data_IF_765486950317
#
_entry.id   IF_765486950317
#
_cell.length_a   1.000
_cell.length_b   1.000
_cell.length_c   1.000
_cell.angle_alpha   90.00
_cell.angle_beta   90.00
_cell.angle_gamma   90.00
#
_symmetry.space_group_name_H-M   'P 1'
#
loop_
_entity.id
_entity.type
_entity.pdbx_description
1 polymer ?
#
# COMPACT_ATOMS: atom_id res chain seq x y z
N UNK A 1 -29.10 -8.15 1.27
CA UNK A 1 -27.51 -7.89 0.58
C UNK A 1 -27.11 -6.64 0.48
N UNK A 2 -28.13 -4.90 -0.29
CA UNK A 2 -27.39 -3.51 0.49
C UNK A 2 -27.36 -3.78 1.98
N UNK A 3 -28.10 -4.18 3.19
CA UNK A 3 -28.36 -4.20 4.28
C UNK A 3 -26.84 -4.64 4.92
N UNK A 4 -25.92 -5.34 3.80
CA UNK A 4 -24.58 -5.99 4.71
C UNK A 4 -23.95 -5.61 3.79
N UNK A 5 -23.95 -4.88 2.58
CA UNK A 5 -22.74 -3.61 2.53
C UNK A 5 -23.13 -2.46 3.00
N UNK A 6 -24.10 -1.81 3.66
CA UNK A 6 -24.05 -0.87 4.86
C UNK A 6 -23.62 -1.16 5.86
N UNK A 7 -23.78 -2.49 6.56
CA UNK A 7 -22.91 -2.82 7.65
C UNK A 7 -21.39 -3.19 7.44
N UNK A 8 -20.81 -3.68 6.32
CA UNK A 8 -19.63 -3.22 5.64
C UNK A 8 -18.74 -1.92 5.70
N UNK A 9 -19.66 -0.75 5.06
CA UNK A 9 -19.72 0.65 5.20
C UNK A 9 -18.99 1.12 6.53
N UNK A 10 -20.13 0.83 6.92
CA UNK A 10 -20.08 0.93 8.81
C UNK A 10 -19.08 0.77 9.55
N UNK A 11 -18.68 -0.99 9.81
CA UNK A 11 -17.26 -1.38 10.18
C UNK A 11 -16.24 -1.15 9.52
N UNK A 12 -16.08 -0.10 7.93
CA UNK A 12 -14.95 0.65 7.90
C UNK A 12 -14.82 1.41 8.80
N UNK A 13 -16.40 2.42 9.01
CA UNK A 13 -15.61 3.74 9.22
C UNK A 13 -15.39 3.69 10.53
N UNK A 14 -15.53 2.55 11.54
CA UNK A 14 -15.32 2.19 13.13
C UNK A 14 -13.87 1.52 13.17
N UNK A 15 -13.52 1.45 11.76
CA UNK A 15 -11.71 1.32 12.18
C UNK A 15 -11.54 -0.59 11.67
N UNK A 16 -12.33 -0.62 11.27
CA UNK A 16 -11.94 -2.44 10.71
C UNK A 16 -10.89 -2.39 9.54
N UNK A 17 -10.38 -3.40 9.66
CA UNK A 17 -9.59 -3.40 8.47
C UNK A 17 -9.79 -3.44 7.12
N UNK A 18 -9.43 -2.19 6.47
CA UNK A 18 -10.10 -2.65 4.79
C UNK A 18 -9.60 -3.71 3.75
N UNK A 19 -8.69 -4.32 4.18
CA UNK A 19 -8.30 -5.67 3.35
C UNK A 19 -9.65 -7.07 3.87
N UNK A 20 -10.00 -6.71 4.97
CA UNK A 20 -10.78 -7.80 5.48
C UNK A 20 -12.51 -7.12 5.06
N UNK A 21 -12.91 -5.98 5.02
CA UNK A 21 -13.68 -5.01 3.98
C UNK A 21 -13.89 -5.38 2.18
N UNK A 22 -12.95 -5.20 1.91
CA UNK A 22 -12.92 -5.53 0.66
C UNK A 22 -13.28 -6.78 0.41
N UNK A 23 -12.34 -8.01 1.10
CA UNK A 23 -12.39 -9.41 1.11
C UNK A 23 -13.88 -9.68 1.06
N UNK A 24 -14.46 -9.66 1.84
CA UNK A 24 -15.83 -9.98 2.53
C UNK A 24 -16.83 -8.95 1.23
N UNK A 25 -16.62 -8.14 1.03
CA UNK A 25 -17.35 -7.18 -0.46
C UNK A 25 -17.53 -8.30 -1.91
N UNK A 26 -16.17 -8.77 -1.76
CA UNK A 26 -15.74 -9.75 -2.87
C UNK A 26 -16.63 -10.66 -2.90
N UNK A 27 -16.74 -11.41 -1.47
CA UNK A 27 -17.08 -13.18 -0.85
C UNK A 27 -19.10 -12.56 -1.47
N UNK A 28 -19.41 -11.25 -1.19
CA UNK A 28 -20.42 -11.12 -1.71
C UNK A 28 -20.97 -10.81 -2.97
N UNK A 29 -20.02 -10.54 -3.95
CA UNK A 29 -20.52 -10.49 -4.98
C UNK A 29 -20.25 -11.44 -5.73
N UNK A 30 -19.36 -12.73 -5.45
CA UNK A 30 -19.18 -14.39 -6.03
C UNK A 30 -20.46 -14.57 -5.61
N UNK A 31 -20.94 -14.61 -4.62
CA UNK A 31 -22.02 -15.49 -3.89
C UNK A 31 -23.36 -14.74 -5.03
N UNK A 32 -23.50 -13.49 -5.45
CA UNK A 32 -24.62 -12.70 -6.10
C UNK A 32 -24.71 -13.13 -7.74
N UNK A 33 -23.42 -13.63 -8.15
CA UNK A 33 -22.97 -14.36 -9.35
C UNK A 33 -23.18 -15.69 -9.43
N UNK A 34 -23.62 -16.42 -8.34
CA UNK A 34 -23.27 -17.50 -8.04
C UNK A 34 -22.05 -18.46 -8.54
N UNK A 35 -21.29 -17.64 -8.04
CA UNK A 35 -19.66 -18.37 -8.71
C UNK A 35 -19.17 -18.91 -7.08
N UNK A 36 -18.63 -20.21 -7.44
CA UNK A 36 -18.00 -20.89 -5.90
C UNK A 36 -17.37 -19.82 -5.30
N UNK A 37 -17.14 -19.70 -4.25
CA UNK A 37 -16.21 -19.05 -3.47
C UNK A 37 -14.69 -19.50 -3.27
N UNK A 38 -14.56 -20.79 -4.01
CA UNK A 38 -13.20 -22.05 -4.41
C UNK A 38 -12.06 -20.64 -5.12
N UNK A 39 -13.25 -19.82 -5.96
CA UNK A 39 -12.76 -19.13 -7.29
C UNK A 39 -11.32 -18.51 -6.37
N UNK A 40 -12.23 -17.71 -5.29
CA UNK A 40 -11.35 -16.78 -4.42
C UNK A 40 -10.23 -17.21 -4.25
N UNK A 41 -10.04 -18.43 -3.41
CA UNK A 41 -9.06 -19.44 -2.92
C UNK A 41 -7.94 -19.10 -4.39
N UNK A 42 -8.60 -19.38 -5.35
CA UNK A 42 -7.19 -19.71 -6.53
C UNK A 42 -6.92 -18.57 -7.22
N UNK A 43 -7.80 -17.30 -7.71
CA UNK A 43 -7.19 -15.83 -7.38
C UNK A 43 -6.18 -15.94 -6.61
N UNK A 44 -6.25 -15.78 -5.41
CA UNK A 44 -5.13 -15.43 -4.49
C UNK A 44 -3.85 -16.71 -4.50
N UNK A 45 -4.23 -17.58 -4.62
CA UNK A 45 -2.98 -18.42 -4.81
C UNK A 45 -2.13 -17.93 -6.86
N UNK A 46 -2.92 -17.51 -7.51
CA UNK A 46 -2.18 -16.72 -8.54
C UNK A 46 -1.46 -15.85 -8.61
N UNK A 47 -2.08 -14.82 -7.29
CA UNK A 47 -1.25 -13.59 -6.70
C UNK A 47 -0.06 -14.32 -5.91
N UNK A 48 -0.07 -14.96 -5.41
CA UNK A 48 1.21 -15.12 -5.05
C UNK A 48 2.01 -15.94 -5.30
N UNK A 49 1.97 -16.32 -6.43
CA UNK A 49 2.92 -17.02 -7.06
C UNK A 49 3.60 -15.52 -8.26
N UNK A 50 3.23 -14.48 -8.08
CA UNK A 50 3.68 -13.47 -9.07
C UNK A 50 5.16 -12.73 -8.37
N UNK A 51 5.68 -12.55 -9.21
CA UNK A 51 7.26 -11.91 -8.98
C UNK A 51 7.63 -10.96 -8.22
N UNK A 52 6.03 -9.87 -8.18
CA UNK A 52 6.03 -8.69 -7.38
C UNK A 52 6.33 -9.08 -5.63
N UNK A 53 5.33 -10.14 -5.32
CA UNK A 53 5.66 -10.23 -3.79
C UNK A 53 7.07 -10.56 -3.19
N UNK A 54 8.01 -11.12 -3.96
CA UNK A 54 9.61 -11.09 -3.61
C UNK A 54 9.87 -9.75 -3.54
N UNK A 55 9.24 -8.37 -3.84
CA UNK A 55 9.97 -7.55 -3.67
C UNK A 55 9.32 -6.55 -2.74
N UNK A 56 8.45 -7.14 -1.43
CA UNK A 56 8.55 -6.31 -0.22
C UNK A 56 9.47 -6.54 0.69
N UNK A 57 9.76 -8.39 0.79
CA UNK A 57 10.89 -8.50 1.80
C UNK A 57 12.45 -7.86 1.05
N UNK A 58 12.65 -7.87 -0.02
CA UNK A 58 13.94 -6.97 -0.68
C UNK A 58 13.82 -5.69 -0.18
N UNK A 59 12.88 -4.99 -0.95
CA UNK A 59 12.77 -3.86 -0.22
C UNK A 59 13.01 -3.33 1.14
N UNK A 60 12.22 -4.13 1.93
CA UNK A 60 12.43 -3.90 3.67
C UNK A 60 13.81 -3.92 4.01
N UNK A 61 14.44 -5.25 3.58
CA UNK A 61 15.67 -5.38 3.49
C UNK A 61 16.69 -4.11 2.92
N UNK A 62 16.59 -3.74 2.08
CA UNK A 62 16.91 -2.42 1.43
C UNK A 62 17.21 -1.13 2.27
N UNK A 63 15.54 -1.29 2.72
CA UNK A 63 15.22 0.02 3.60
C UNK A 63 15.68 -0.15 4.53
N UNK A 64 16.29 -1.12 5.82
CA UNK A 64 17.05 -1.37 6.51
C UNK A 64 18.06 -1.23 6.38
N UNK A 65 19.15 -1.98 5.40
CA UNK A 65 20.28 -1.14 4.84
C UNK A 65 20.88 0.20 4.23
N UNK A 66 19.60 0.71 4.39
CA UNK A 66 19.66 2.29 3.92
C UNK A 66 20.15 2.66 5.39
N UNK A 67 19.03 2.40 6.31
CA UNK A 67 18.92 3.16 7.69
C UNK A 67 20.16 3.10 8.37
N UNK A 68 21.09 1.71 8.16
CA UNK A 68 21.96 1.69 9.16
C UNK A 68 23.17 2.25 8.25
N UNK A 69 23.34 2.44 7.19
CA UNK A 69 24.41 3.03 6.30
C UNK A 69 24.27 4.62 6.61
N UNK A 70 23.48 5.43 7.54
CA UNK A 70 23.30 6.62 7.07
C UNK A 70 23.02 7.70 6.58
N UNK A 71 22.61 6.28 5.10
CA UNK A 71 22.27 7.05 3.95
C UNK A 71 21.10 8.44 4.08
N UNK A 72 20.19 8.23 4.66
CA UNK A 72 19.02 9.20 4.59
C UNK A 72 19.42 10.10 5.87
N UNK A 73 20.32 10.46 6.63
CA UNK A 73 21.02 12.11 7.23
C UNK A 73 21.97 12.61 5.91
N UNK A 74 22.39 11.51 5.19
CA UNK A 74 23.49 12.16 3.96
C UNK A 74 22.55 12.95 2.95
N UNK A 75 21.30 12.42 2.95
CA UNK A 75 20.23 12.57 1.48
C UNK A 75 19.11 14.21 1.88
N UNK A 76 19.39 14.24 3.21
CA UNK A 76 18.59 15.28 4.29
C UNK A 76 19.52 16.40 4.20
N UNK A 77 21.03 16.06 4.60
CA UNK A 77 22.06 17.23 4.56
C UNK A 77 22.11 17.55 2.64
N UNK A 78 22.40 16.79 1.93
CA UNK A 78 22.25 17.19 0.35
C UNK A 78 21.19 17.86 -0.03
N UNK A 79 19.84 17.38 0.28
CA UNK A 79 18.73 18.27 0.01
C UNK A 79 18.10 19.69 0.53
N UNK A 80 18.86 19.96 1.99
CA UNK A 80 19.13 21.24 2.97
C UNK A 80 20.28 21.90 2.00
N UNK A 81 21.43 21.21 1.10
CA UNK A 81 22.55 21.62 0.58
C UNK A 81 21.63 22.67 -0.18
N UNK A 82 21.13 21.94 -1.32
CA UNK A 82 20.23 22.14 -2.79
C UNK A 82 18.97 22.98 -2.29
N UNK A 83 18.08 23.10 -1.65
CA UNK A 83 16.88 23.41 -1.73
C UNK A 83 16.71 24.36 0.07
N UNK A 84 17.36 24.42 0.35
CA UNK A 84 17.41 24.98 2.09
C UNK A 84 17.37 26.32 1.71
N UNK A 85 17.69 27.47 0.48
CA UNK A 85 17.57 28.71 0.62
C UNK A 85 15.94 29.10 0.24
N UNK A 86 14.70 27.68 0.25
CA UNK A 86 13.76 28.26 -0.13
C UNK A 86 12.80 27.85 1.25
N UNK A 87 12.07 29.13 1.15
CA UNK A 87 10.98 29.05 2.63
C UNK A 87 10.08 27.37 2.23
N UNK A 88 9.91 26.32 3.41
CA UNK A 88 9.34 25.38 2.73
C UNK A 88 10.02 24.14 2.30
N UNK A 89 11.22 24.33 1.79
CA UNK A 89 12.33 23.57 0.66
C UNK A 89 12.37 21.94 1.69
N UNK A 90 12.02 21.81 2.93
CA UNK A 90 12.09 20.55 3.37
C UNK A 90 10.42 19.90 3.61
N UNK A 91 8.89 20.44 3.13
CA UNK A 91 7.77 20.03 3.10
C UNK A 91 7.79 19.75 1.60
N UNK A 92 8.24 20.21 0.26
CA UNK A 92 8.36 19.82 -0.44
C UNK A 92 9.07 18.71 -0.92
N UNK A 93 10.51 18.54 -0.34
CA UNK A 93 11.34 17.58 -0.65
C UNK A 93 10.80 16.37 0.31
N UNK A 94 10.13 16.54 1.47
CA UNK A 94 9.36 15.66 2.29
C UNK A 94 8.31 14.90 0.85
N UNK A 95 7.50 15.73 0.13
CA UNK A 95 6.41 15.44 -0.35
C UNK A 95 6.73 14.28 -1.95
N UNK A 96 7.76 15.66 -2.32
CA UNK A 96 8.60 14.94 -3.72
C UNK A 96 9.48 12.93 -2.75
N UNK A 97 9.41 12.79 -1.96
CA UNK A 97 10.05 11.50 -1.45
C UNK A 97 8.63 10.80 -1.43
N UNK A 98 7.93 10.97 -0.61
CA UNK A 98 6.43 9.95 -0.22
C UNK A 98 5.77 9.88 -1.71
N UNK A 99 5.71 11.27 -2.83
CA UNK A 99 5.39 10.58 -4.00
C UNK A 99 6.02 9.93 -4.85
N UNK A 100 7.03 9.52 -4.51
CA UNK A 100 8.18 8.89 -5.21
C UNK A 100 8.36 7.48 -5.30
N UNK A 101 8.10 7.25 -3.47
CA UNK A 101 8.04 6.32 -3.08
C UNK A 101 6.54 5.67 -3.28
N UNK A 102 5.69 6.16 -3.05
CA UNK A 102 4.63 5.37 -3.09
C UNK A 102 3.88 4.92 -4.46
N UNK A 103 4.84 5.56 -6.04
CA UNK A 103 5.19 4.47 -6.84
C UNK A 103 5.82 3.23 -6.95
N UNK A 104 6.43 3.11 -5.89
CA UNK A 104 7.26 1.56 -5.82
C UNK A 104 6.66 0.87 -4.88
N UNK A 105 5.97 1.29 -3.80
CA UNK A 105 5.51 0.51 -2.41
C UNK A 105 3.82 0.43 -3.01
N UNK A 106 3.03 0.77 -4.31
CA UNK A 106 2.22 0.22 -4.39
C UNK A 106 1.12 1.31 -4.80
N UNK A 107 1.22 2.21 -6.23
CA UNK A 107 0.34 3.11 -6.87
C UNK A 107 -0.50 1.58 -7.19
N UNK A 108 -0.59 0.20 -7.31
CA UNK A 108 -0.79 -0.66 -7.20
C UNK A 108 -2.97 -0.43 -7.24
N UNK A 109 -3.74 -0.20 -8.21
CA UNK A 109 -5.43 -0.39 -7.31
C UNK A 109 -5.49 -0.86 -6.48
N UNK A 110 -4.71 -2.20 -5.51
CA UNK A 110 -4.77 -2.71 -4.40
C UNK A 110 -4.63 -1.71 -3.03
N UNK A 111 -4.18 -0.62 -3.25
CA UNK A 111 -3.86 0.28 -1.96
C UNK A 111 -4.32 1.14 -2.04
N UNK A 112 -5.57 1.64 -3.17
CA UNK A 112 -6.20 3.03 -3.45
C UNK A 112 -8.20 2.51 -3.43
#
# INVERSE_FOLDING_TARGET
MILLSVLLLVLAVFGAPLFAVIAASAMLGYQKEGIDLMAIAIEILGIANMPFLSAIPLFTFAGYLLSESNAPKRLVRLTGAMLGWMPGGLALVSLAACAFFTAFTGASGVTI
#
